data_IF_875433676277
#
_entry.id   IF_875433676277
#
_cell.length_a   1.000
_cell.length_b   1.000
_cell.length_c   1.000
_cell.angle_alpha   90.00
_cell.angle_beta   90.00
_cell.angle_gamma   90.00
#
_symmetry.space_group_name_H-M   'P 1'
#
loop_
_entity.id
_entity.type
_entity.pdbx_description
1 polymer ?
#
# COMPACT_ATOMS: atom_id res chain seq x y z
N UNK A 1 -7.98 -10.48 8.57
CA UNK A 1 -8.53 -9.71 9.98
C UNK A 1 -9.41 -8.19 10.17
N UNK A 2 -8.52 -7.15 9.46
CA UNK A 2 -8.85 -5.73 9.06
C UNK A 2 -10.29 -5.69 8.60
N UNK A 3 -10.09 -6.65 7.12
CA UNK A 3 -11.54 -6.25 6.53
C UNK A 3 -12.67 -6.47 7.48
N UNK A 4 -12.71 -7.58 7.72
CA UNK A 4 -14.00 -8.09 8.55
C UNK A 4 -14.28 -6.90 9.80
N UNK A 5 -13.03 -6.91 10.41
CA UNK A 5 -13.27 -5.13 11.37
C UNK A 5 -13.99 -4.38 11.06
N UNK A 6 -13.85 -3.69 9.64
CA UNK A 6 -14.12 -2.49 9.01
C UNK A 6 -15.99 -3.17 8.39
N UNK A 7 -15.95 -4.01 8.31
CA UNK A 7 -17.41 -4.70 8.17
C UNK A 7 -18.49 -4.74 9.54
N UNK A 8 -17.91 -4.97 9.79
CA UNK A 8 -18.47 -5.09 11.82
C UNK A 8 -18.70 -3.63 11.75
N UNK A 9 -18.05 -2.65 11.74
CA UNK A 9 -18.06 -1.34 12.14
C UNK A 9 -19.18 -0.10 11.34
N UNK A 10 -18.82 -0.97 10.07
CA UNK A 10 -19.93 -0.26 8.86
C UNK A 10 -21.29 -1.01 9.28
N UNK A 11 -21.08 -2.21 9.49
CA UNK A 11 -22.83 -2.32 9.64
C UNK A 11 -23.19 -1.80 10.78
N UNK A 12 -22.29 -1.85 12.02
CA UNK A 12 -23.04 -1.25 13.38
C UNK A 12 -23.25 0.17 12.98
N UNK A 13 -22.74 0.96 12.63
CA UNK A 13 -23.16 2.56 11.75
C UNK A 13 -24.47 2.43 11.33
N UNK A 14 -24.93 1.38 9.77
CA UNK A 14 -25.78 1.26 9.69
C UNK A 14 -27.10 1.46 10.22
N UNK A 15 -26.50 0.02 11.54
CA UNK A 15 -27.98 -0.50 12.33
C UNK A 15 -28.42 0.82 13.19
N UNK A 16 -26.61 1.46 13.93
CA UNK A 16 -27.19 2.75 14.67
C UNK A 16 -28.20 4.10 13.78
N UNK A 17 -27.61 4.49 12.96
CA UNK A 17 -28.64 5.42 12.33
C UNK A 17 -29.50 5.18 11.09
N UNK A 18 -29.88 3.33 10.98
CA UNK A 18 -31.57 2.84 9.77
C UNK A 18 -32.26 2.92 10.90
N UNK A 19 -32.15 2.74 12.63
CA UNK A 19 -33.21 2.81 13.29
C UNK A 19 -34.11 4.10 13.88
N UNK A 20 -33.50 5.28 13.51
CA UNK A 20 -33.76 6.56 12.96
C UNK A 20 -34.90 6.74 12.35
N UNK A 21 -35.20 5.88 10.76
CA UNK A 21 -36.26 5.77 10.17
C UNK A 21 -37.41 4.89 10.37
N UNK A 22 -36.88 4.17 11.11
CA UNK A 22 -37.78 2.81 11.23
C UNK A 22 -38.58 2.81 12.53
N UNK A 23 -37.74 3.43 13.59
CA UNK A 23 -38.76 3.52 15.23
C UNK A 23 -39.61 4.90 15.54
N UNK A 24 -40.69 4.06 15.89
CA UNK A 24 -41.70 4.97 16.12
C UNK A 24 -42.24 4.58 17.92
N UNK A 25 -42.35 5.63 18.48
CA UNK A 25 -42.78 5.02 19.84
C UNK A 25 -42.29 4.12 20.90
N UNK A 26 -40.95 4.52 20.91
CA UNK A 26 -39.95 3.94 21.99
C UNK A 26 -40.01 4.25 22.98
N UNK A 27 -40.24 3.55 23.74
CA UNK A 27 -39.87 3.68 25.55
C UNK A 27 -38.48 4.09 25.93
N UNK A 28 -37.95 2.74 25.32
CA UNK A 28 -36.48 2.75 25.42
C UNK A 28 -35.67 2.38 24.20
N UNK A 29 -34.75 3.39 23.79
CA UNK A 29 -33.72 3.28 22.60
C UNK A 29 -32.83 2.63 22.93
N UNK A 30 -32.34 1.45 23.31
CA UNK A 30 -30.71 0.98 23.47
C UNK A 30 -30.15 0.85 22.62
N UNK A 31 -30.30 0.77 21.13
CA UNK A 31 -29.25 0.57 19.70
C UNK A 31 -28.80 1.67 19.48
N UNK A 32 -29.08 3.06 20.23
CA UNK A 32 -28.58 4.77 20.32
C UNK A 32 -26.69 4.15 20.79
N UNK A 33 -26.70 3.36 21.79
CA UNK A 33 -25.79 3.00 22.26
C UNK A 33 -24.70 2.47 21.30
N UNK A 34 -25.31 2.04 19.95
CA UNK A 34 -24.45 1.32 18.69
C UNK A 34 -23.31 2.39 18.24
N UNK A 35 -23.96 3.56 18.52
CA UNK A 35 -23.15 5.03 17.50
C UNK A 35 -21.87 5.05 18.47
N UNK A 36 -21.40 5.88 19.93
CA UNK A 36 -20.74 5.45 20.22
C UNK A 36 -19.64 4.31 20.58
N UNK A 37 -20.36 3.41 20.09
CA UNK A 37 -19.65 1.85 20.15
C UNK A 37 -18.82 1.75 18.73
N UNK A 38 -19.63 2.56 17.76
CA UNK A 38 -18.99 2.33 16.25
C UNK A 38 -17.72 3.65 16.12
N UNK A 39 -17.90 4.66 16.99
CA UNK A 39 -17.08 5.28 17.05
C UNK A 39 -15.70 5.08 17.58
N UNK A 40 -15.68 4.47 18.42
CA UNK A 40 -14.73 3.51 19.41
C UNK A 40 -13.97 2.48 18.82
N UNK A 41 -14.80 1.60 18.30
CA UNK A 41 -14.29 0.91 17.25
C UNK A 41 -13.68 1.41 15.90
N UNK A 42 -14.11 2.62 15.54
CA UNK A 42 -13.37 3.05 14.15
C UNK A 42 -12.06 3.26 14.98
N UNK A 43 -11.93 4.32 15.83
CA UNK A 43 -10.55 4.65 16.51
C UNK A 43 -9.39 3.21 16.62
N UNK A 44 -10.08 2.52 17.31
CA UNK A 44 -9.33 1.32 17.77
C UNK A 44 -8.65 0.72 16.12
N UNK A 45 -9.82 0.70 15.07
CA UNK A 45 -9.13 0.49 14.13
C UNK A 45 -8.16 1.16 13.36
N UNK A 46 -7.98 2.47 13.38
CA UNK A 46 -7.03 3.45 13.14
C UNK A 46 -5.98 2.90 13.89
N UNK A 47 -6.06 3.05 15.13
CA UNK A 47 -4.77 2.93 15.98
C UNK A 47 -3.94 1.51 15.22
N UNK A 48 -4.75 0.19 15.58
CA UNK A 48 -4.08 -0.73 14.86
C UNK A 48 -3.61 -1.25 13.96
N UNK A 49 -4.36 -0.96 12.97
CA UNK A 49 -4.15 -0.89 11.42
C UNK A 49 -3.77 -0.25 10.54
N UNK A 50 -3.71 1.57 11.44
CA UNK A 50 -3.45 2.38 10.85
C UNK A 50 -4.58 2.84 9.77
N UNK A 51 -4.32 4.30 9.17
CA UNK A 51 -5.06 4.96 8.37
C UNK A 51 -4.63 5.14 6.90
N UNK A 52 -6.10 4.40 5.76
CA UNK A 52 -6.24 3.63 4.94
C UNK A 52 -7.69 4.93 4.15
N UNK A 53 -7.50 4.39 3.23
CA UNK A 53 -8.92 4.98 2.60
C UNK A 53 -10.33 4.68 3.54
N UNK A 54 -10.64 3.19 3.67
CA UNK A 54 -11.63 2.60 4.47
C UNK A 54 -11.70 3.46 5.69
N UNK A 55 -10.58 2.81 6.77
CA UNK A 55 -10.32 3.06 8.15
C UNK A 55 -10.41 5.06 8.23
N UNK A 56 -10.54 6.00 7.40
CA UNK A 56 -10.32 7.18 7.15
C UNK A 56 -12.11 7.33 7.05
N UNK A 57 -12.51 7.20 5.91
CA UNK A 57 -13.87 7.32 5.69
C UNK A 57 -15.03 6.78 6.73
N UNK A 58 -14.48 5.52 7.40
CA UNK A 58 -15.19 4.80 8.80
C UNK A 58 -14.80 5.65 9.55
N UNK A 59 -13.54 6.07 10.29
CA UNK A 59 -14.17 6.78 11.02
C UNK A 59 -15.03 8.42 10.86
N UNK A 60 -14.52 9.02 9.36
CA UNK A 60 -15.38 10.53 9.42
C UNK A 60 -16.85 10.08 9.22
N UNK A 61 -17.63 8.91 9.02
CA UNK A 61 -18.90 8.26 8.90
C UNK A 61 -19.21 7.67 10.27
N UNK A 62 -18.42 7.48 10.80
CA UNK A 62 -18.68 7.27 12.55
C UNK A 62 -19.00 8.89 13.23
N UNK A 63 -18.06 9.34 13.04
CA UNK A 63 -18.20 10.82 14.07
C UNK A 63 -19.77 11.45 13.28
N UNK A 64 -19.93 11.35 12.16
CA UNK A 64 -21.21 12.07 11.06
C UNK A 64 -22.37 11.45 12.19
N UNK A 65 -22.28 10.18 12.35
CA UNK A 65 -23.56 9.01 13.00
C UNK A 65 -23.34 9.47 14.73
N UNK A 66 -22.44 9.66 15.04
CA UNK A 66 -22.24 9.91 16.86
C UNK A 66 -22.88 11.38 17.04
N UNK A 67 -22.69 12.53 16.04
CA UNK A 67 -23.19 13.86 16.03
C UNK A 67 -24.63 13.57 15.78
N UNK A 68 -25.22 12.48 14.68
CA UNK A 68 -26.77 12.77 14.52
C UNK A 68 -26.99 11.88 15.58
N UNK A 69 -26.55 11.47 16.77
CA UNK A 69 -27.41 10.76 17.60
C UNK A 69 -26.69 11.16 18.84
N UNK A 70 -26.42 12.38 18.79
CA UNK A 70 -26.33 12.46 20.31
C UNK A 70 -27.28 13.39 21.50
N UNK A 71 -28.19 13.51 20.74
CA UNK A 71 -29.56 14.17 21.13
C UNK A 71 -30.30 12.93 22.17
N UNK A 72 -30.08 11.74 20.74
CA UNK A 72 -30.73 10.68 21.20
C UNK A 72 -29.97 9.91 22.85
N UNK A 73 -28.84 10.05 22.50
CA UNK A 73 -27.48 9.08 23.80
C UNK A 73 -27.97 10.49 24.73
N UNK A 74 -28.40 11.51 25.11
CA UNK A 74 -28.56 11.94 25.71
C UNK A 74 -29.87 11.96 26.73
N UNK A 75 -30.51 11.84 25.84
CA UNK A 75 -32.38 11.52 26.31
C UNK A 75 -32.27 9.74 27.13
N UNK A 76 -31.53 9.08 26.76
CA UNK A 76 -31.14 7.75 26.86
C UNK A 76 -30.63 7.57 28.06
N UNK A 77 -29.69 8.36 28.27
CA UNK A 77 -28.79 8.43 29.70
C UNK A 77 -30.24 9.33 30.39
N UNK A 78 -30.88 9.78 30.37
CA UNK A 78 -31.45 10.71 31.09
C UNK A 78 -32.94 9.82 31.41
N UNK A 79 -33.15 8.55 30.77
CA UNK A 79 -34.04 7.91 30.80
C UNK A 79 -35.79 8.66 29.91
N UNK A 80 -35.52 9.37 29.51
CA UNK A 80 -36.26 9.95 28.70
C UNK A 80 -37.01 9.18 27.87
N UNK A 81 -38.23 9.26 27.35
CA UNK A 81 -38.73 8.87 25.87
C UNK A 81 -38.47 9.22 24.79
N UNK A 82 -38.39 8.61 23.30
CA UNK A 82 -38.21 9.45 22.49
C UNK A 82 -39.71 8.78 21.69
N UNK A 83 -40.77 10.14 21.36
CA UNK A 83 -41.55 9.92 20.77
C UNK A 83 -41.46 9.76 19.38
N UNK A 84 -40.50 10.48 18.72
CA UNK A 84 -40.48 10.68 17.24
C UNK A 84 -39.41 11.41 17.15
N UNK A 85 -38.23 11.06 15.70
CA UNK A 85 -37.27 11.78 15.09
C UNK A 85 -38.10 13.02 14.06
N UNK A 86 -37.51 14.22 14.31
CA UNK A 86 -37.37 15.11 13.41
C UNK A 86 -37.03 15.02 12.07
N UNK A 87 -38.16 15.83 11.03
CA UNK A 87 -38.33 15.32 9.81
C UNK A 87 -36.31 15.76 9.27
N UNK A 88 -35.90 16.62 9.47
CA UNK A 88 -34.59 16.99 9.31
C UNK A 88 -33.15 15.55 9.74
N UNK A 89 -33.41 14.94 10.96
CA UNK A 89 -33.05 13.79 11.34
C UNK A 89 -33.33 12.88 10.78
N UNK A 90 -34.08 12.78 10.11
CA UNK A 90 -34.42 11.56 9.29
C UNK A 90 -33.99 11.45 7.81
N UNK A 91 -34.04 12.78 7.74
CA UNK A 91 -33.07 12.76 6.16
C UNK A 91 -31.74 13.19 6.04
N UNK A 92 -31.21 13.59 7.03
CA UNK A 92 -29.60 13.33 7.75
C UNK A 92 -29.41 12.08 7.95
N UNK A 93 -30.20 11.32 8.55
CA UNK A 93 -29.85 9.54 8.72
C UNK A 93 -29.84 9.05 7.61
N UNK A 94 -30.71 9.67 6.79
CA UNK A 94 -31.07 8.94 5.14
C UNK A 94 -29.66 9.07 4.65
N UNK A 95 -28.62 10.02 4.11
CA UNK A 95 -27.61 10.66 3.55
C UNK A 95 -26.52 9.69 4.18
N UNK A 96 -26.68 9.59 5.42
CA UNK A 96 -25.51 8.85 6.38
C UNK A 96 -25.74 7.30 6.11
N UNK A 97 -26.83 6.77 5.71
CA UNK A 97 -27.01 5.29 5.55
C UNK A 97 -26.98 5.23 4.30
N UNK A 98 -27.07 6.06 3.05
CA UNK A 98 -26.79 6.06 1.71
C UNK A 98 -25.37 6.12 1.72
N UNK A 99 -24.56 6.83 2.31
CA UNK A 99 -23.42 6.77 2.10
C UNK A 99 -22.52 6.03 3.31
N UNK A 100 -22.89 4.75 4.05
CA UNK A 100 -22.30 3.25 4.35
C UNK A 100 -22.82 2.92 3.96
N UNK A 101 -23.82 2.22 3.26
CA UNK A 101 -24.28 1.33 2.10
C UNK A 101 -23.44 1.41 1.05
N UNK A 102 -22.50 2.63 0.06
CA UNK A 102 -21.68 3.03 -0.66
C UNK A 102 -20.58 2.65 -0.14
N UNK A 103 -19.96 2.89 1.40
CA UNK A 103 -18.65 2.40 1.51
C UNK A 103 -18.76 1.12 1.69
N UNK A 104 -19.60 0.43 2.23
CA UNK A 104 -20.03 -1.12 2.35
C UNK A 104 -19.97 -1.86 1.11
N UNK A 105 -20.93 -1.13 0.19
CA UNK A 105 -20.52 -1.76 -1.06
C UNK A 105 -19.27 -1.97 -1.64
N UNK A 106 -18.47 -0.61 -1.79
CA UNK A 106 -17.02 -0.59 -2.11
C UNK A 106 -15.97 -1.27 -1.00
N UNK A 107 -16.55 -1.37 0.00
CA UNK A 107 -15.28 -2.27 0.72
C UNK A 107 -15.42 -3.83 0.48
N UNK A 108 -16.94 -4.24 0.33
CA UNK A 108 -16.88 -5.96 -0.47
C UNK A 108 -16.38 -5.82 -1.60
N UNK A 109 -16.41 -5.01 -2.71
CA UNK A 109 -16.00 -5.02 -4.11
C UNK A 109 -14.81 -4.80 -4.14
N UNK A 110 -13.88 -4.07 -3.46
CA UNK A 110 -13.04 -4.24 -3.15
C UNK A 110 -12.13 -5.03 -2.10
N UNK A 111 -11.81 -5.95 -1.83
CA UNK A 111 -12.05 -6.56 -0.55
C UNK A 111 -10.46 -7.19 -0.76
N UNK A 112 -9.82 -6.97 -0.10
CA UNK A 112 -8.07 -7.58 -0.27
C UNK A 112 -8.24 -8.94 -0.78
N UNK A 113 -7.73 -8.79 -1.56
CA UNK A 113 -6.96 -10.45 -2.58
C UNK A 113 -5.98 -10.82 -1.51
N UNK A 114 -6.18 -12.04 -0.60
CA UNK A 114 -5.01 -12.56 -0.07
C UNK A 114 -4.66 -13.96 -1.42
N UNK A 115 -3.45 -13.85 -1.66
CA UNK A 115 -3.48 -15.08 -2.50
C UNK A 115 -2.57 -16.06 -1.74
N UNK A 116 -3.43 -17.51 -2.11
CA UNK A 116 -2.40 -18.19 -1.18
C UNK A 116 -1.38 -18.76 -1.97
N UNK A 117 -0.44 -18.70 -1.53
CA UNK A 117 1.14 -18.93 -1.85
C UNK A 117 0.70 -20.64 -2.91
N UNK A 118 0.53 -21.35 -1.98
CA UNK A 118 0.52 -22.95 -2.48
C UNK A 118 -0.73 -23.09 -3.44
N UNK A 119 -1.81 -22.19 -3.60
CA UNK A 119 -2.60 -22.44 -4.32
C UNK A 119 -2.26 -21.34 -5.98
N UNK A 120 -0.99 -20.21 -5.68
CA UNK A 120 -0.39 -19.85 -6.76
C UNK A 120 0.66 -20.61 -7.51
N UNK A 121 0.85 -21.61 -6.63
CA UNK A 121 2.28 -22.70 -6.91
C UNK A 121 3.66 -21.61 -6.58
N UNK A 122 3.70 -21.03 -5.62
CA UNK A 122 4.94 -20.29 -5.34
C UNK A 122 5.42 -20.20 -3.84
N UNK A 123 6.71 -20.00 -3.66
CA UNK A 123 7.31 -20.33 -2.85
C UNK A 123 7.55 -18.86 -2.30
N UNK A 124 7.41 -18.35 -1.10
CA UNK A 124 7.99 -17.12 -0.49
C UNK A 124 8.69 -17.25 0.94
N UNK A 125 10.01 -16.80 0.61
CA UNK A 125 10.93 -16.96 1.67
C UNK A 125 11.30 -15.46 1.83
N UNK A 126 11.79 -14.90 3.39
CA UNK A 126 12.04 -13.78 3.72
C UNK A 126 13.10 -13.97 4.33
N UNK A 127 14.79 -13.34 4.23
CA UNK A 127 15.78 -13.91 4.76
C UNK A 127 16.12 -12.49 5.25
N UNK A 128 16.76 -12.20 6.22
CA UNK A 128 17.02 -11.12 7.36
C UNK A 128 18.98 -11.40 6.79
N UNK A 129 19.39 -10.02 6.51
CA UNK A 129 21.00 -10.35 6.55
C UNK A 129 21.37 -9.16 7.74
N UNK A 130 22.41 -9.48 7.95
CA UNK A 130 23.08 -8.12 8.93
C UNK A 130 24.23 -6.88 8.49
N UNK A 131 24.40 -6.39 8.65
CA UNK A 131 25.09 -5.13 7.93
C UNK A 131 25.21 -3.89 7.90
N UNK A 132 26.03 -3.23 7.05
CA UNK A 132 25.35 -1.53 6.70
C UNK A 132 25.77 -1.95 5.83
N UNK A 133 23.91 -1.59 5.27
CA UNK A 133 23.60 -1.19 3.66
C UNK A 133 23.65 0.22 3.27
N UNK A 134 23.10 0.64 3.90
CA UNK A 134 22.53 2.21 3.23
C UNK A 134 22.14 3.08 4.57
N UNK A 135 22.49 4.70 3.91
CA UNK A 135 21.79 5.51 5.38
C UNK A 135 20.72 5.72 5.94
N UNK A 136 19.83 6.03 6.68
CA UNK A 136 18.86 6.24 6.52
C UNK A 136 17.80 7.33 5.56
N UNK A 137 16.79 7.26 5.59
CA UNK A 137 16.34 7.81 3.87
C UNK A 137 15.74 9.59 4.85
N UNK A 138 15.30 9.31 6.11
CA UNK A 138 14.45 9.72 6.83
C UNK A 138 15.45 10.82 7.58
N UNK A 139 16.02 10.39 8.38
CA UNK A 139 17.03 10.86 9.38
C UNK A 139 18.85 11.08 8.74
N UNK A 140 19.12 12.07 8.33
CA UNK A 140 20.19 12.27 7.59
C UNK A 140 21.50 12.37 8.86
N UNK A 141 20.66 11.58 10.03
CA UNK A 141 21.63 11.04 10.89
C UNK A 141 22.58 10.05 10.10
N UNK A 142 24.05 9.71 11.10
CA UNK A 142 24.69 8.96 10.39
C UNK A 142 24.90 7.43 10.95
N UNK A 143 23.53 7.02 11.14
CA UNK A 143 23.00 5.95 11.73
C UNK A 143 22.58 4.86 9.67
N UNK A 144 24.08 3.89 9.69
CA UNK A 144 23.61 3.06 9.08
C UNK A 144 22.60 1.91 8.85
N UNK A 145 21.64 1.60 7.87
CA UNK A 145 20.76 0.23 8.28
C UNK A 145 21.38 -0.70 8.80
N UNK A 146 21.48 -1.52 9.91
CA UNK A 146 21.86 -2.63 10.27
C UNK A 146 21.54 -3.95 9.89
N UNK A 147 20.41 -3.93 9.00
CA UNK A 147 19.55 -5.17 8.65
C UNK A 147 18.81 -5.17 7.44
N UNK A 148 18.34 -5.84 6.26
CA UNK A 148 18.05 -5.87 5.17
C UNK A 148 17.21 -7.04 5.31
N UNK A 149 16.12 -6.66 5.25
CA UNK A 149 14.45 -8.07 5.23
C UNK A 149 15.01 -8.12 3.09
N UNK A 150 15.10 -9.52 2.72
CA UNK A 150 15.27 -9.65 1.28
C UNK A 150 14.10 -11.03 0.96
N UNK A 151 13.09 -10.64 0.38
CA UNK A 151 11.39 -11.55 0.40
C UNK A 151 12.29 -12.22 -1.38
N UNK A 152 11.99 -13.15 -1.18
CA UNK A 152 12.21 -14.07 -2.25
C UNK A 152 10.70 -14.83 -2.50
N UNK A 153 10.56 -14.59 -3.80
CA UNK A 153 9.04 -15.57 -4.63
C UNK A 153 9.86 -16.16 -5.50
N UNK A 154 9.39 -17.54 -5.65
CA UNK A 154 9.85 -18.54 -6.97
C UNK A 154 8.88 -19.16 -7.06
N UNK A 155 8.77 -19.98 -8.03
CA UNK A 155 7.77 -20.78 -8.55
C UNK A 155 8.35 -22.48 -7.41
N UNK A 156 7.08 -23.08 -7.16
CA UNK A 156 7.26 -24.02 -6.38
C UNK A 156 8.06 -25.37 -7.54
N UNK A 157 9.07 -25.91 -7.04
CA UNK A 157 9.73 -27.26 -7.29
C UNK A 157 10.85 -27.20 -8.64
N UNK A 158 11.05 -25.47 -8.22
CA UNK A 158 12.48 -25.64 -8.86
C UNK A 158 13.49 -25.37 -8.07
N UNK A 159 13.75 -26.13 -7.57
CA UNK A 159 15.15 -26.41 -6.67
C UNK A 159 16.32 -26.71 -6.75
N UNK A 160 15.62 -27.11 -8.09
CA UNK A 160 17.34 -27.76 -8.57
C UNK A 160 17.77 -27.88 -9.59
N UNK A 161 16.75 -26.48 -10.74
CA UNK A 161 17.44 -25.59 -12.03
C UNK A 161 18.11 -24.49 -11.14
N UNK A 162 19.33 -24.46 -11.91
CA UNK A 162 20.38 -23.37 -12.19
C UNK A 162 19.76 -22.18 -12.49
N UNK A 163 19.25 -20.74 -11.62
CA UNK A 163 18.54 -19.42 -11.74
C UNK A 163 19.61 -18.72 -13.00
N UNK A 164 19.12 -18.46 -13.96
CA UNK A 164 20.07 -17.77 -14.85
C UNK A 164 19.90 -16.35 -15.12
N UNK A 165 18.69 -15.94 -14.27
CA UNK A 165 17.97 -14.59 -14.19
C UNK A 165 16.96 -14.33 -13.02
N UNK A 166 17.42 -13.26 -12.17
CA UNK A 166 16.57 -12.94 -11.48
C UNK A 166 15.70 -11.39 -11.40
N UNK A 167 14.26 -11.44 -11.23
CA UNK A 167 14.06 -10.26 -11.15
C UNK A 167 13.65 -9.44 -9.92
N UNK A 168 14.50 -8.21 -9.75
CA UNK A 168 15.19 -7.17 -8.45
C UNK A 168 13.90 -6.43 -8.73
N UNK A 169 13.45 -5.82 -7.39
CA UNK A 169 11.82 -5.42 -7.39
C UNK A 169 12.43 -4.59 -6.11
N UNK A 170 12.16 -2.98 -7.01
CA UNK A 170 12.00 -1.69 -6.40
C UNK A 170 11.44 -0.94 -5.89
N UNK A 171 10.46 -0.76 -4.88
CA UNK A 171 9.51 -0.38 -3.98
C UNK A 171 9.50 1.17 -4.63
N UNK A 172 8.55 1.58 -4.73
CA UNK A 172 8.60 3.32 -4.47
C UNK A 172 9.12 3.71 -3.13
N UNK A 173 9.04 5.20 -2.73
CA UNK A 173 9.35 5.64 -1.46
C UNK A 173 8.96 5.39 -0.41
N UNK A 174 8.59 5.12 0.67
CA UNK A 174 8.26 4.58 1.66
C UNK A 174 7.32 3.37 1.28
N UNK A 175 7.31 3.08 0.10
CA UNK A 175 6.60 1.61 -0.62
C UNK A 175 6.77 0.05 0.41
N UNK A 176 6.04 -0.24 1.09
CA UNK A 176 6.59 -1.74 1.44
C UNK A 176 6.76 -2.76 0.86
N UNK A 177 7.01 -3.59 0.53
CA UNK A 177 6.85 -4.92 -0.10
C UNK A 177 6.05 -5.62 0.01
N UNK A 178 4.59 -5.66 1.33
CA UNK A 178 3.85 -6.01 1.37
C UNK A 178 2.82 -5.46 0.53
N UNK A 179 2.85 -4.03 0.17
CA UNK A 179 1.83 -3.62 -1.13
C UNK A 179 2.15 -4.11 -2.13
N UNK A 180 3.37 -4.86 -2.62
CA UNK A 180 3.45 -5.28 -3.75
C UNK A 180 3.29 -6.84 -4.14
N UNK A 181 3.23 -7.80 -2.95
CA UNK A 181 3.02 -8.93 -2.70
C UNK A 181 2.37 -9.52 -3.69
N UNK A 182 1.09 -9.21 -4.02
CA UNK A 182 -0.08 -9.99 -5.21
C UNK A 182 0.74 -9.63 -6.03
N UNK A 183 1.32 -8.69 -7.10
CA UNK A 183 2.38 -8.25 -8.04
C UNK A 183 3.10 -9.27 -8.00
N UNK A 184 4.47 -9.68 -6.86
CA UNK A 184 4.96 -9.93 -7.01
C UNK A 184 4.99 -11.78 -7.17
N UNK A 185 4.44 -12.18 -6.65
CA UNK A 185 3.90 -13.46 -6.42
C UNK A 185 3.49 -13.92 -8.03
N UNK A 186 2.29 -13.02 -8.18
CA UNK A 186 1.91 -13.34 -9.67
C UNK A 186 3.34 -13.34 -11.02
N UNK A 187 4.04 -12.56 -10.61
CA UNK A 187 5.63 -12.64 -11.21
C UNK A 187 6.23 -14.00 -11.08
N UNK A 188 6.03 -14.26 -9.65
CA UNK A 188 6.68 -15.55 -9.30
C UNK A 188 6.29 -17.02 -10.26
N UNK A 189 4.63 -16.74 -10.34
CA UNK A 189 3.82 -17.90 -11.30
C UNK A 189 4.32 -17.94 -12.46
N UNK A 190 4.71 -16.79 -13.13
CA UNK A 190 5.20 -16.43 -14.39
C UNK A 190 6.70 -17.64 -14.47
N UNK A 191 6.93 -18.04 -13.74
CA UNK A 191 8.48 -18.99 -13.98
C UNK A 191 9.88 -17.53 -13.79
N UNK A 192 9.14 -16.83 -12.69
CA UNK A 192 10.37 -15.73 -12.41
C UNK A 192 10.92 -16.09 -11.01
N UNK A 193 12.26 -15.75 -10.92
CA UNK A 193 12.86 -15.91 -9.19
C UNK A 193 12.47 -14.25 -9.14
N UNK A 194 11.89 -13.49 -8.17
CA UNK A 194 11.65 -12.70 -7.77
C UNK A 194 12.09 -12.06 -6.37
N UNK A 195 13.04 -11.20 -6.39
CA UNK A 195 13.76 -10.57 -5.10
C UNK A 195 13.07 -8.84 -5.01
N UNK A 196 12.80 -8.89 -3.58
CA UNK A 196 12.46 -7.73 -3.42
C UNK A 196 12.94 -7.09 -1.86
N UNK A 197 13.59 -6.42 -1.61
CA UNK A 197 14.53 -5.90 -0.36
C UNK A 197 13.27 -4.73 0.10
N UNK A 198 13.60 -4.35 1.74
CA UNK A 198 12.92 -3.24 2.02
C UNK A 198 13.49 -1.85 2.24
N UNK A 199 13.64 -1.63 1.11
CA UNK A 199 14.46 -0.43 1.25
C UNK A 199 13.97 1.02 1.55
N UNK A 200 12.56 0.77 2.33
CA UNK A 200 12.40 1.78 2.83
C UNK A 200 11.65 2.26 4.18
N UNK A 201 11.61 0.68 4.68
CA UNK A 201 10.63 0.02 5.88
C UNK A 201 11.26 0.31 7.14
N UNK A 202 12.27 0.16 6.95
CA UNK A 202 13.03 0.66 8.65
C UNK A 202 13.69 2.18 9.05
N UNK A 203 13.50 3.00 7.71
CA UNK A 203 13.23 4.39 8.14
C UNK A 203 12.11 4.97 8.70
N UNK A 204 10.77 4.60 8.38
CA UNK A 204 9.26 4.50 9.27
C UNK A 204 9.33 4.21 10.36
N UNK A 205 9.68 5.65 10.85
CA UNK A 205 9.23 5.47 12.39
C UNK A 205 7.79 5.24 12.47
N UNK A 206 6.87 5.69 11.82
CA UNK A 206 5.54 5.69 11.63
C UNK A 206 4.61 5.27 10.51
N UNK A 207 4.54 4.03 10.99
CA UNK A 207 4.20 3.32 9.45
C UNK A 207 2.85 3.20 8.94
N UNK A 208 2.13 4.06 9.37
CA UNK A 208 0.46 4.07 9.28
C UNK A 208 0.24 5.81 9.42
N UNK A 209 1.34 6.59 9.13
CA UNK A 209 1.23 7.94 8.78
C UNK A 209 -0.21 8.33 7.69
N UNK A 210 -0.44 9.69 7.64
CA UNK A 210 -1.51 10.48 6.43
C UNK A 210 -0.43 10.29 5.59
N UNK A 211 0.62 10.69 5.67
CA UNK A 211 2.08 10.87 4.97
C UNK A 211 3.03 9.86 4.26
N UNK A 212 1.90 8.38 4.35
CA UNK A 212 2.25 7.02 3.54
C UNK A 212 1.39 6.82 3.08
N UNK A 213 -0.04 7.62 3.01
CA UNK A 213 -0.63 7.22 1.46
C UNK A 213 0.04 7.85 0.10
N UNK A 214 0.01 7.04 -0.63
CA UNK A 214 0.82 7.04 -2.24
C UNK A 214 0.25 8.22 -2.78
N UNK A 215 -0.99 9.00 -2.39
CA UNK A 215 -1.84 9.83 -3.24
C UNK A 215 -0.91 11.10 -2.71
N UNK A 216 -0.61 10.87 -0.96
CA UNK A 216 -0.48 12.08 0.05
C UNK A 216 1.49 12.58 -0.67
N UNK A 217 2.12 11.18 -0.48
CA UNK A 217 3.68 11.53 -0.57
C UNK A 217 3.93 12.25 -2.13
N UNK A 218 3.11 11.47 -3.24
CA UNK A 218 3.36 12.18 -4.69
C UNK A 218 2.61 13.43 -4.77
N UNK A 219 1.91 13.67 -4.07
CA UNK A 219 1.74 15.60 -3.63
C UNK A 219 2.32 16.10 -3.47
N UNK A 220 2.82 15.51 -2.08
CA UNK A 220 4.21 16.36 -1.31
C UNK A 220 5.40 16.56 -2.31
N UNK A 221 5.52 15.48 -2.89
CA UNK A 221 6.65 15.27 -3.87
C UNK A 221 6.38 16.43 -4.74
N UNK A 222 5.19 16.44 -5.26
CA UNK A 222 4.95 18.03 -6.82
C UNK A 222 4.94 19.16 -5.78
N UNK A 223 5.00 19.55 -4.67
CA UNK A 223 4.92 20.61 -3.89
C UNK A 223 6.35 21.32 -3.66
N UNK A 224 7.22 19.62 -3.05
CA UNK A 224 8.31 20.02 -2.81
C UNK A 224 9.30 20.44 -4.16
N UNK A 225 8.93 19.77 -5.28
CA UNK A 225 9.48 20.24 -6.56
C UNK A 225 8.91 21.91 -6.78
N UNK A 226 8.00 22.11 -6.56
CA UNK A 226 7.39 23.59 -7.53
C UNK A 226 7.98 24.39 -6.24
N UNK A 227 7.61 24.37 -4.99
CA UNK A 227 8.32 25.29 -3.89
C UNK A 227 10.02 25.64 -3.74
N UNK A 228 10.53 24.69 -3.56
CA UNK A 228 11.99 24.29 -3.47
C UNK A 228 12.13 23.06 -4.19
N UNK A 229 12.67 23.85 -5.54
CA UNK A 229 13.62 22.63 -6.43
C UNK A 229 14.97 22.40 -5.96
N UNK A 230 15.43 23.02 -5.01
CA UNK A 230 17.03 22.82 -4.86
C UNK A 230 17.13 21.88 -3.63
N UNK A 231 16.19 21.96 -2.72
CA UNK A 231 15.68 21.22 -1.57
C UNK A 231 15.44 19.62 -2.41
N UNK A 232 14.52 19.59 -3.16
CA UNK A 232 13.90 18.57 -3.95
C UNK A 232 15.05 17.66 -4.37
N UNK A 233 15.99 18.14 -5.47
CA UNK A 233 17.57 17.90 -6.14
C UNK A 233 18.22 17.11 -5.07
N UNK A 234 18.04 18.15 -3.78
CA UNK A 234 19.60 17.19 -2.82
C UNK A 234 18.97 16.13 -2.30
N UNK A 235 17.53 16.45 -1.85
CA UNK A 235 16.75 14.54 -1.48
C UNK A 235 17.11 13.97 -2.74
N UNK A 236 16.35 13.81 -3.63
CA UNK A 236 16.45 12.98 -4.84
C UNK A 236 17.84 12.40 -4.93
N UNK A 237 19.47 12.99 -4.71
CA UNK A 237 20.45 12.67 -4.91
C UNK A 237 20.64 11.80 -3.89
N UNK A 238 20.56 11.81 -2.79
CA UNK A 238 20.61 11.34 -1.59
C UNK A 238 19.80 9.91 -1.69
N UNK A 239 18.65 10.36 -1.89
CA UNK A 239 17.83 8.71 -1.66
C UNK A 239 18.77 8.03 -3.39
N UNK A 240 19.12 8.67 -4.70
CA UNK A 240 19.76 7.87 -5.47
C UNK A 240 20.84 7.24 -4.98
N UNK A 241 21.79 7.64 -4.55
CA UNK A 241 22.82 7.16 -3.69
C UNK A 241 22.86 6.16 -2.56
N UNK A 242 21.74 6.54 -1.60
CA UNK A 242 21.45 4.66 -0.71
C UNK A 242 20.94 4.15 -1.29
N UNK A 243 20.19 4.21 -2.69
CA UNK A 243 19.63 2.98 -3.29
C UNK A 243 20.67 2.26 -4.00
N UNK A 244 21.91 3.10 -4.41
CA UNK A 244 23.09 2.15 -5.23
C UNK A 244 23.64 1.51 -4.00
N UNK A 245 24.01 1.90 -3.51
CA UNK A 245 24.40 1.25 -1.86
C UNK A 245 23.66 -0.05 -1.35
N UNK A 246 22.58 -0.18 -1.30
CA UNK A 246 21.94 -1.09 -1.37
C UNK A 246 21.94 -2.05 -2.68
N UNK A 247 21.49 -1.81 -3.68
CA UNK A 247 21.75 -2.49 -4.80
C UNK A 247 23.09 -2.97 -5.39
N UNK A 248 24.26 -2.45 -4.32
CA UNK A 248 25.59 -3.01 -4.59
C UNK A 248 25.77 -3.87 -3.55
N UNK A 249 25.12 -4.04 -2.21
CA UNK A 249 25.01 -5.16 -1.20
C UNK A 249 24.10 -5.97 -1.70
N UNK A 250 22.74 -6.38 -2.59
CA UNK A 250 22.06 -6.71 -2.90
C UNK A 250 22.69 -7.75 -4.20
N UNK A 251 23.53 -6.88 -5.27
CA UNK A 251 24.30 -7.91 -5.85
C UNK A 251 25.36 -8.85 -5.48
N UNK A 252 25.82 -8.37 -4.15
CA UNK A 252 26.91 -9.38 -3.57
C UNK A 252 26.01 -10.84 -3.21
N UNK A 253 24.63 -10.38 -2.47
CA UNK A 253 23.72 -11.17 -2.09
C UNK A 253 23.57 -12.13 -3.23
N UNK A 254 22.76 -11.79 -4.21
CA UNK A 254 22.36 -12.53 -5.20
C UNK A 254 23.03 -13.32 -6.30
N UNK A 255 24.85 -12.92 -6.06
CA UNK A 255 26.19 -13.62 -6.95
C UNK A 255 26.39 -15.11 -5.51
N UNK A 256 26.14 -14.47 -4.21
CA UNK A 256 26.32 -15.77 -3.06
C UNK A 256 25.67 -16.64 -3.43
N UNK A 257 24.34 -16.33 -3.54
CA UNK A 257 23.22 -17.13 -3.50
C UNK A 257 23.02 -18.50 -4.84
N UNK A 258 22.87 -17.19 -5.92
CA UNK A 258 22.45 -17.86 -7.37
C UNK A 258 23.67 -17.91 -8.62
N UNK A 259 25.11 -17.14 -8.02
CA UNK A 259 25.97 -17.57 -8.83
C UNK A 259 26.30 -16.21 -9.76
N UNK A 260 27.76 -16.27 -10.00
CA UNK A 260 28.14 -14.82 -10.71
C UNK A 260 27.47 -15.03 -12.07
N UNK A 261 27.39 -15.98 -12.89
CA UNK A 261 26.51 -15.75 -14.37
C UNK A 261 25.34 -15.55 -13.98
N UNK A 262 24.74 -15.63 -12.92
CA UNK A 262 23.09 -15.16 -12.96
C UNK A 262 22.41 -13.60 -13.25
N UNK A 263 22.10 -13.21 -13.92
CA UNK A 263 21.22 -12.16 -14.70
C UNK A 263 20.37 -11.37 -13.63
N UNK A 264 20.25 -9.81 -13.90
CA UNK A 264 19.41 -9.05 -13.01
C UNK A 264 18.55 -8.21 -13.89
N UNK A 265 17.67 -8.76 -13.93
CA UNK A 265 16.63 -8.04 -14.20
C UNK A 265 15.86 -6.72 -13.25
N UNK A 266 15.99 -5.40 -13.44
CA UNK A 266 15.28 -4.80 -12.07
C UNK A 266 14.35 -3.88 -12.71
N UNK A 267 13.35 -3.97 -12.29
CA UNK A 267 12.07 -3.45 -12.30
C UNK A 267 11.68 -2.34 -10.84
N UNK A 268 11.12 -1.17 -11.34
CA UNK A 268 11.24 0.11 -10.57
C UNK A 268 10.07 0.44 -10.56
N UNK A 269 9.36 1.02 -8.89
CA UNK A 269 8.28 1.99 -9.07
C UNK A 269 8.81 3.13 -8.30
N UNK A 270 8.78 4.37 -9.45
CA UNK A 270 9.45 5.57 -9.40
C UNK A 270 10.79 5.88 -9.05
N UNK A 271 11.05 5.94 -7.55
CA UNK A 271 12.26 5.93 -7.02
C UNK A 271 13.17 5.74 -7.33
N UNK A 272 13.21 4.29 -7.40
CA UNK A 272 14.61 3.19 -7.36
C UNK A 272 15.01 3.19 -8.85
N UNK A 273 14.54 4.59 -10.01
CA UNK A 273 14.46 4.00 -11.41
C UNK A 273 15.91 4.90 -12.01
N UNK A 274 16.50 5.51 -11.15
CA UNK A 274 17.73 6.70 -11.85
C UNK A 274 19.01 6.11 -11.08
N UNK A 275 18.54 5.60 -10.01
CA UNK A 275 19.73 4.35 -9.02
C UNK A 275 20.41 3.09 -10.18
N UNK A 276 18.74 2.54 -10.49
CA UNK A 276 18.91 1.44 -11.34
C UNK A 276 19.84 1.18 -12.18
N UNK A 277 19.43 2.54 -13.17
CA UNK A 277 19.66 2.86 -14.55
C UNK A 277 21.53 2.80 -14.39
N UNK A 278 21.55 3.61 -13.07
CA UNK A 278 23.64 3.79 -13.11
C UNK A 278 24.11 3.14 -12.31
N UNK A 279 23.69 2.12 -11.74
CA UNK A 279 24.24 0.68 -11.30
C UNK A 279 23.64 -0.54 -12.70
N UNK A 280 22.79 -0.01 -13.75
CA UNK A 280 22.80 -1.27 -14.98
C UNK A 280 24.19 -0.81 -15.33
N UNK A 281 24.42 0.54 -16.06
CA UNK A 281 25.66 1.54 -16.41
C UNK A 281 27.41 1.12 -16.08
N UNK A 282 27.27 1.11 -14.47
CA UNK A 282 28.37 0.40 -13.87
C UNK A 282 28.54 -1.39 -14.04
N UNK A 283 27.35 -2.02 -13.76
CA UNK A 283 27.07 -3.09 -14.30
C UNK A 283 26.68 -4.00 -15.65
N UNK A 284 27.35 -3.58 -16.50
CA UNK A 284 26.20 -3.84 -17.71
C UNK A 284 26.61 -5.45 -18.16
N UNK A 285 27.87 -6.23 -17.58
CA UNK A 285 27.91 -7.39 -17.65
C UNK A 285 26.62 -8.24 -16.46
N UNK A 286 26.10 -7.80 -16.16
CA UNK A 286 25.24 -8.09 -14.63
C UNK A 286 23.84 -8.04 -14.92
N UNK A 287 23.30 -6.66 -15.08
CA UNK A 287 22.18 -5.86 -15.34
C UNK A 287 21.85 -6.10 -16.48
N UNK A 288 20.62 -7.24 -17.13
CA UNK A 288 19.94 -7.00 -18.93
C UNK A 288 19.17 -5.76 -18.74
N UNK A 289 18.26 -5.45 -17.76
CA UNK A 289 18.08 -4.32 -18.28
C UNK A 289 16.98 -3.61 -17.17
N UNK A 290 16.70 -2.50 -17.15
CA UNK A 290 15.83 -1.46 -15.94
C UNK A 290 14.25 -1.14 -16.41
N UNK A 291 13.24 -1.69 -16.12
CA UNK A 291 11.87 -1.45 -15.97
C UNK A 291 10.94 -0.93 -15.23
N UNK A 292 10.75 0.32 -15.69
CA UNK A 292 10.16 1.50 -14.83
C UNK A 292 8.18 1.25 -14.41
N UNK A 293 7.75 0.64 -13.99
CA UNK A 293 6.09 0.52 -13.60
C UNK A 293 5.33 2.42 -13.98
N UNK A 294 6.60 2.96 -13.50
CA UNK A 294 5.99 4.42 -13.54
C UNK A 294 6.11 4.96 -14.50
N UNK A 295 6.79 4.36 -15.91
CA UNK A 295 7.17 4.95 -17.03
C UNK A 295 6.73 6.19 -18.21
N UNK A 296 6.72 7.32 -17.40
CA UNK A 296 6.32 8.59 -18.09
C UNK A 296 7.87 9.23 -18.62
N UNK A 297 7.83 9.46 -19.66
CA UNK A 297 8.56 10.60 -20.22
C UNK A 297 8.54 11.89 -19.14
N UNK A 298 8.04 12.59 -18.87
CA UNK A 298 8.28 13.70 -18.26
C UNK A 298 9.05 13.58 -16.25
N UNK A 299 9.05 12.09 -16.49
CA UNK A 299 9.98 11.33 -15.27
C UNK A 299 11.27 12.00 -15.59
N UNK A 300 11.80 11.99 -16.94
CA UNK A 300 12.94 12.06 -17.17
C UNK A 300 13.73 13.41 -16.79
N UNK A 301 12.60 14.31 -17.25
CA UNK A 301 12.96 16.14 -16.49
C UNK A 301 12.49 16.10 -15.13
N UNK A 302 11.82 15.65 -14.52
CA UNK A 302 11.22 16.05 -12.99
C UNK A 302 12.45 15.11 -12.16
N UNK A 303 12.65 13.69 -12.83
CA UNK A 303 13.10 12.50 -11.83
C UNK A 303 12.29 12.00 -10.89
N UNK A 304 11.41 12.19 -10.90
CA UNK A 304 10.01 11.65 -10.24
C UNK A 304 8.84 12.10 -10.79
N UNK A 305 8.00 11.15 -11.79
CA UNK A 305 6.75 11.29 -12.31
C UNK A 305 6.17 11.09 -11.15
N UNK A 306 4.77 12.08 -11.04
CA UNK A 306 3.74 12.00 -10.31
C UNK A 306 2.68 11.18 -10.11
N UNK A 307 2.23 10.30 -11.58
CA UNK A 307 1.13 9.36 -11.87
C UNK A 307 2.31 8.25 -12.71
N UNK A 308 2.09 6.84 -12.58
CA UNK A 308 2.35 6.11 -13.40
C UNK A 308 1.08 5.74 -14.14
N UNK A 309 1.65 5.13 -15.22
CA UNK A 309 0.99 4.55 -16.74
C UNK A 309 0.17 3.56 -15.91
N UNK A 310 0.52 2.70 -14.86
CA UNK A 310 -0.34 2.05 -14.14
C UNK A 310 -1.02 2.54 -12.99
N UNK A 311 -1.18 3.63 -12.52
CA UNK A 311 -1.59 4.27 -11.41
C UNK A 311 -3.20 4.63 -11.72
N UNK A 312 -3.96 3.90 -11.87
CA UNK A 312 -5.31 4.87 -11.91
C UNK A 312 -5.52 5.52 -10.60
N UNK A 313 -6.56 6.43 -10.17
CA UNK A 313 -7.31 6.90 -9.41
C UNK A 313 -7.30 6.42 -8.63
N UNK A 314 -8.31 5.17 -8.40
CA UNK A 314 -8.27 3.91 -7.32
C UNK A 314 -7.21 3.06 -6.99
N UNK A 315 -6.08 3.19 -7.93
CA UNK A 315 -4.84 2.25 -7.63
C UNK A 315 -4.31 3.19 -6.56
N UNK A 316 -4.21 4.71 -6.82
CA UNK A 316 -3.63 5.30 -5.73
C UNK A 316 -4.26 5.49 -4.74
N UNK A 317 -5.61 5.34 -4.21
CA UNK A 317 -7.08 5.76 -3.54
C UNK A 317 -6.60 4.39 -2.46
N UNK A 318 -6.30 3.35 -3.04
CA UNK A 318 -6.10 1.99 -2.37
C UNK A 318 -4.99 1.40 -2.45
N UNK A 319 -4.13 1.95 -1.60
CA UNK A 319 -2.72 1.29 -1.54
C UNK A 319 -2.32 -0.32 -0.89
N UNK A 320 -3.52 -0.93 -0.57
CA UNK A 320 -3.70 -2.18 0.07
C UNK A 320 -3.84 -3.04 -1.57
N UNK A 321 -3.69 -4.55 -1.27
CA UNK A 321 -4.03 -4.93 -2.61
C UNK A 321 -4.98 -5.72 -2.27
N UNK A 322 -6.25 -4.63 -2.41
CA UNK A 322 -7.54 -4.74 -2.81
C UNK A 322 -8.00 -4.43 -4.02
N UNK A 323 -7.74 -5.06 -5.00
CA UNK A 323 -8.02 -5.13 -6.41
C UNK A 323 -9.22 -6.71 -6.11
N UNK A 324 -10.01 -6.51 -7.04
CA UNK A 324 -11.51 -7.37 -7.01
C UNK A 324 -11.40 -8.61 -7.86
N UNK A 325 -10.30 -8.32 -9.32
CA UNK A 325 -10.27 -8.95 -10.17
C UNK A 325 -8.68 -9.36 -10.51
N UNK A 326 -8.02 -9.05 -9.56
CA UNK A 326 -6.37 -8.34 -9.78
C UNK A 326 -6.33 -7.86 -11.35
N UNK A 327 -6.99 -7.09 -11.37
CA UNK A 327 -6.52 -6.42 -13.13
C UNK A 327 -5.93 -5.83 -13.16
N UNK A 328 -5.16 -4.54 -12.32
CA UNK A 328 -4.00 -3.76 -11.96
C UNK A 328 -3.15 -4.72 -11.65
N UNK A 329 -2.97 -5.61 -10.50
CA UNK A 329 -1.72 -6.69 -10.73
C UNK A 329 -1.39 -7.41 -11.96
N UNK A 330 -2.56 -8.02 -12.62
CA UNK A 330 -2.53 -8.89 -13.89
C UNK A 330 -1.77 -7.70 -15.23
N UNK A 331 -2.37 -6.15 -15.48
CA UNK A 331 -1.91 -5.80 -16.15
C UNK A 331 -0.23 -5.47 -15.57
N UNK A 332 0.03 -4.82 -14.44
CA UNK A 332 1.45 -4.79 -14.40
C UNK A 332 2.24 -6.24 -15.00
N UNK A 333 1.87 -7.42 -14.37
CA UNK A 333 2.77 -8.26 -14.69
C UNK A 333 2.87 -8.71 -16.04
N UNK A 334 1.80 -8.57 -17.02
CA UNK A 334 1.60 -8.85 -18.15
C UNK A 334 3.25 -7.83 -18.65
N UNK A 335 3.01 -7.23 -18.56
CA UNK A 335 3.85 -5.84 -18.86
C UNK A 335 4.98 -5.94 -18.76
N UNK A 336 5.06 -6.72 -17.47
CA UNK A 336 6.59 -6.86 -16.88
C UNK A 336 7.41 -7.75 -17.79
N UNK A 337 6.42 -8.80 -17.73
CA UNK A 337 6.52 -10.20 -18.58
C UNK A 337 7.10 -9.90 -20.12
N UNK A 338 6.42 -9.10 -20.56
CA UNK A 338 6.38 -8.59 -21.88
C UNK A 338 7.86 -7.59 -21.87
N UNK A 339 8.22 -6.53 -21.16
CA UNK A 339 9.55 -6.31 -21.38
C UNK A 339 10.93 -7.29 -20.64
N UNK A 340 10.27 -7.74 -19.82
CA UNK A 340 11.70 -9.19 -19.61
C UNK A 340 12.04 -9.73 -21.07
N UNK A 341 11.16 -10.79 -21.41
CA UNK A 341 11.08 -11.58 -22.75
C UNK A 341 11.06 -10.45 -24.11
N UNK A 342 11.19 -9.14 -24.01
CA UNK A 342 11.71 -8.29 -25.05
C UNK A 342 13.64 -8.05 -24.87
N UNK A 343 13.77 -7.80 -23.64
CA UNK A 343 15.06 -7.61 -23.54
C UNK A 343 15.52 -8.60 -23.85
N UNK A 344 15.62 -10.00 -23.51
CA UNK A 344 15.68 -11.40 -23.74
C UNK A 344 16.23 -11.15 -25.30
N UNK A 345 15.84 -10.86 -26.32
CA UNK A 345 15.85 -10.09 -27.92
C UNK A 345 16.84 -9.91 -28.50
N UNK A 346 17.26 -8.89 -27.47
CA UNK A 346 18.43 -8.32 -28.23
C UNK A 346 19.78 -9.17 -27.65
#
# INVERSE_FOLDING_TARGET
MKFYGELLVIILLLVANGRIIFIKNVKKDSLVMLSPLGFILSIIQLLNWGLDVVTGLTLVLSVLVLLSNFHALFRYSERLYIDHYSILMKVWSGITIILALALLASTIYFRPVEYDNKKLGVEETVKRYEGSFRFGFEDASNFKIANLFLSEYKPLGNDNQRVKEVVLFIPDKRGDTYYYRPYLQHLAREGFVVLSADFFCSDCRWRHSIGDLKIVRRTAMVIDYLVNPQKFMMQKEFYTYNIQQELGALNTIITERYGEDTKIFIVTDMMGTVAAQTFMEKNPERVTAVYDLASIEEYKTSGFGVVAQTDTILAMLLEVPRDKDGFYTKYMVMQTKKQIMGAKKL
#
